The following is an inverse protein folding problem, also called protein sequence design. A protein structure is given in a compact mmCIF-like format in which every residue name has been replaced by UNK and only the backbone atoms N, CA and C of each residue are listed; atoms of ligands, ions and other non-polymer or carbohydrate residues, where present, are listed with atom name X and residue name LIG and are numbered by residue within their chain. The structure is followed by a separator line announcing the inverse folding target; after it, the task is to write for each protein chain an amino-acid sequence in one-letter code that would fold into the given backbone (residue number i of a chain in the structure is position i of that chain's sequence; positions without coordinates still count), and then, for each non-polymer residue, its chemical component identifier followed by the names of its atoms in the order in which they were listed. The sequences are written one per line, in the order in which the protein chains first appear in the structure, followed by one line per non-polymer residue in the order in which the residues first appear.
data_IF_337323026496
#
_entry.id   IF_337323026496
#
_cell.length_a   1.000
_cell.length_b   1.000
_cell.length_c   1.000
_cell.angle_alpha   90.00
_cell.angle_beta   90.00
_cell.angle_gamma   90.00
#
_symmetry.space_group_name_H-M   'P 1'
#
loop_
_entity.id
_entity.type
_entity.pdbx_description
1 polymer ?
#
# COMPACT_ATOMS: atom_id res chain seq x y z
N UNK A 1 9.19 -0.48 -15.60
CA UNK A 1 8.01 0.05 -15.12
C UNK A 1 7.70 1.57 -14.49
N UNK A 2 7.77 1.46 -13.76
CA UNK A 2 7.05 2.95 -13.47
C UNK A 2 8.59 3.98 -13.23
N UNK A 3 9.63 3.93 -13.27
CA UNK A 3 10.93 4.76 -13.81
C UNK A 3 10.90 4.82 -14.79
N UNK A 4 10.42 3.87 -16.30
CA UNK A 4 10.42 4.02 -17.51
C UNK A 4 9.55 5.05 -17.65
N UNK A 5 8.04 5.09 -17.31
CA UNK A 5 6.96 5.87 -17.69
C UNK A 5 7.17 7.70 -16.56
N UNK A 6 8.39 7.51 -16.17
CA UNK A 6 8.81 9.20 -15.98
C UNK A 6 8.25 9.10 -14.20
N UNK A 7 8.34 8.39 -13.36
CA UNK A 7 7.96 8.35 -11.85
C UNK A 7 9.89 8.32 -11.13
N UNK A 8 9.85 9.43 -10.19
CA UNK A 8 10.91 8.88 -9.21
C UNK A 8 10.35 8.22 -8.12
N UNK A 9 10.83 6.98 -7.91
CA UNK A 9 10.67 6.11 -7.31
C UNK A 9 11.60 5.65 -6.12
N UNK A 10 11.00 6.08 -4.93
CA UNK A 10 11.50 6.09 -3.10
C UNK A 10 11.43 4.67 -2.91
N UNK A 11 11.89 3.71 -2.22
CA UNK A 11 11.53 2.07 -1.93
C UNK A 11 12.15 2.22 -0.27
N UNK A 12 10.66 2.31 0.08
CA UNK A 12 10.59 1.93 1.73
C UNK A 12 10.42 0.30 2.38
N UNK A 13 11.27 -0.07 3.77
CA UNK A 13 10.46 -1.30 4.12
C UNK A 13 9.22 -1.31 4.22
N UNK A 14 8.62 -2.63 4.28
CA UNK A 14 7.29 -3.14 4.77
C UNK A 14 6.39 -2.71 6.14
N UNK A 15 7.60 -2.12 7.11
CA UNK A 15 7.39 -1.30 8.41
C UNK A 15 7.26 -0.18 8.14
N UNK A 16 7.46 0.94 7.32
CA UNK A 16 7.87 2.33 7.58
C UNK A 16 5.73 2.44 8.15
N UNK A 17 6.01 3.43 8.72
CA UNK A 17 4.69 3.95 9.42
C UNK A 17 3.70 5.01 8.70
N UNK A 18 2.71 5.14 8.24
CA UNK A 18 1.82 5.46 7.49
C UNK A 18 2.40 7.09 7.82
N UNK A 19 2.50 7.87 8.94
CA UNK A 19 1.90 8.99 9.58
C UNK A 19 3.55 9.89 8.64
N UNK A 20 4.91 9.06 8.50
CA UNK A 20 5.96 9.17 8.06
C UNK A 20 5.45 9.35 6.39
N UNK A 21 4.59 9.03 5.54
CA UNK A 21 4.47 9.20 3.94
C UNK A 21 3.47 10.24 3.76
N UNK A 22 2.58 10.18 5.11
CA UNK A 22 1.23 11.04 4.89
C UNK A 22 2.29 12.49 5.46
N UNK A 23 3.22 12.81 5.74
CA UNK A 23 3.74 13.70 6.23
C UNK A 23 4.72 14.30 4.68
N UNK A 24 5.46 13.19 4.12
CA UNK A 24 5.86 13.48 3.08
C UNK A 24 5.04 14.10 1.76
N UNK A 25 3.61 13.44 1.60
CA UNK A 25 2.64 13.90 0.91
C UNK A 25 2.11 15.53 1.26
N UNK A 26 2.26 15.55 2.48
CA UNK A 26 1.35 16.70 2.54
C UNK A 26 2.75 18.29 2.77
N UNK A 27 3.86 17.79 2.49
CA UNK A 27 5.05 18.63 2.18
C UNK A 27 4.87 18.72 0.62
N UNK A 28 4.03 17.65 -0.48
CA UNK A 28 4.33 17.55 -2.04
C UNK A 28 5.32 17.10 -2.13
N UNK A 29 6.22 16.49 -1.42
CA UNK A 29 7.69 15.44 -1.79
C UNK A 29 7.49 14.18 -2.20
N UNK A 30 6.12 13.39 -1.98
CA UNK A 30 5.36 12.45 -2.57
C UNK A 30 4.01 12.50 -3.31
N UNK A 31 3.83 12.00 -4.35
CA UNK A 31 2.75 12.21 -5.19
C UNK A 31 1.62 11.06 -4.87
N UNK A 32 2.14 10.00 -4.21
CA UNK A 32 1.17 8.77 -4.18
C UNK A 32 2.25 8.09 -3.36
N UNK A 33 1.18 6.61 -3.21
CA UNK A 33 2.32 5.53 -2.63
C UNK A 33 1.85 4.42 -3.64
N UNK A 34 2.70 3.40 -4.05
CA UNK A 34 2.73 2.04 -4.70
C UNK A 34 2.74 1.18 -3.69
N UNK A 35 2.03 0.29 -3.56
CA UNK A 35 2.19 -0.86 -2.97
C UNK A 35 2.23 -2.33 -3.48
N UNK A 36 3.49 -2.52 -3.62
CA UNK A 36 4.28 -3.63 -4.35
C UNK A 36 3.34 -4.90 -3.95
N UNK A 37 4.13 -5.99 -4.96
CA UNK A 37 3.85 -7.76 -4.99
C UNK A 37 4.65 -7.69 -3.65
N UNK A 38 4.31 -9.04 -3.28
CA UNK A 38 4.97 -10.13 -1.52
C UNK A 38 4.24 -10.91 -1.91
N UNK A 39 4.96 -12.21 -1.30
CA UNK A 39 4.08 -13.22 -0.23
C UNK A 39 3.75 -12.73 0.94
N UNK A 40 2.95 -13.71 1.21
CA UNK A 40 2.28 -13.87 2.59
C UNK A 40 0.50 -14.18 2.36
N UNK A 41 -0.05 -14.10 3.43
CA UNK A 41 -1.80 -14.11 3.75
C UNK A 41 -2.19 -12.90 4.14
N UNK A 42 -2.96 -12.01 3.27
CA UNK A 42 -3.56 -10.77 3.72
C UNK A 42 -3.88 -10.63 4.98
N UNK A 43 -5.04 -11.68 5.25
CA UNK A 43 -5.39 -11.35 6.49
C UNK A 43 -4.95 -11.38 7.79
N UNK A 44 -3.41 -11.97 7.92
CA UNK A 44 -3.19 -12.21 9.20
C UNK A 44 -2.09 -10.83 9.10
N UNK A 45 -2.00 -9.86 8.54
CA UNK A 45 -1.02 -8.50 8.21
C UNK A 45 -1.69 -7.38 8.59
N UNK A 46 -2.63 -7.71 9.83
CA UNK A 46 -3.51 -6.64 10.59
C UNK A 46 -2.96 -5.32 10.43
N UNK A 47 -1.46 -4.93 11.46
CA UNK A 47 -0.39 -3.88 10.96
C UNK A 47 -0.60 -3.25 10.15
N UNK A 48 -0.05 -4.00 8.69
CA UNK A 48 0.00 -3.14 7.48
C UNK A 48 -1.39 -2.66 6.85
N UNK A 49 -2.82 -4.03 6.79
CA UNK A 49 -3.58 -3.24 6.80
C UNK A 49 -3.99 -2.07 7.44
N UNK A 50 -3.76 -2.29 8.92
CA UNK A 50 -4.10 -0.38 9.20
C UNK A 50 -3.20 1.13 9.06
N UNK A 51 -2.00 0.80 8.69
CA UNK A 51 -1.27 1.75 7.93
C UNK A 51 -1.81 1.83 6.61
N UNK A 52 -2.27 0.92 5.62
CA UNK A 52 -2.90 1.06 4.84
C UNK A 52 -4.00 2.38 4.81
N UNK A 53 -4.95 1.95 5.75
CA UNK A 53 -6.48 2.73 5.78
C UNK A 53 -5.99 4.06 6.49
N UNK A 54 -5.21 4.07 7.38
CA UNK A 54 -4.16 5.44 7.50
C UNK A 54 -4.53 6.28 5.72
N UNK A 55 -3.23 5.99 5.30
CA UNK A 55 -3.16 6.62 3.67
C UNK A 55 -3.67 6.37 3.26
N UNK A 56 -5.39 5.54 3.00
CA UNK A 56 -6.73 6.01 2.51
C UNK A 56 -7.51 7.22 2.88
N UNK A 57 -7.15 6.92 4.29
CA UNK A 57 -7.88 8.15 5.29
C UNK A 57 -7.86 9.61 4.97
N UNK A 58 -6.12 9.81 4.59
CA UNK A 58 -5.51 10.80 4.92
C UNK A 58 -5.82 10.99 2.75
N UNK A 59 -6.32 10.02 2.18
CA UNK A 59 -7.06 10.29 0.64
C UNK A 59 -5.59 10.51 0.21
N UNK A 60 -4.56 9.67 0.30
CA UNK A 60 -2.98 9.86 -0.64
C UNK A 60 -3.74 8.55 -1.86
N UNK A 61 -3.50 9.24 -3.38
CA UNK A 61 -3.17 8.18 -4.69
C UNK A 61 -2.50 7.27 -4.33
N UNK A 62 -3.05 6.29 -4.04
CA UNK A 62 -2.69 4.95 -4.22
C UNK A 62 -2.77 3.81 -5.10
N UNK A 63 -1.53 2.89 -5.56
CA UNK A 63 -2.11 2.07 -6.54
C UNK A 63 -1.39 0.45 -5.74
N UNK A 64 -2.11 -0.70 -5.77
CA UNK A 64 -1.70 -1.83 -5.25
C UNK A 64 -1.49 -2.72 -6.36
N UNK A 65 -0.49 -3.78 -6.13
CA UNK A 65 -0.43 -4.63 -7.44
C UNK A 65 -0.09 -6.00 -6.33
N UNK A 66 -0.86 -7.16 -6.95
CA UNK A 66 -0.45 -8.37 -6.14
C UNK A 66 -1.57 -7.88 -4.66
N UNK A 67 -0.18 -8.51 -3.74
CA UNK A 67 -0.73 -8.12 -2.27
C UNK A 67 -0.71 -7.10 -2.07
N UNK A 68 -0.12 -5.95 -2.62
CA UNK A 68 -0.68 -4.50 -2.38
C UNK A 68 -1.91 -4.20 -2.85
N UNK A 69 -2.81 -5.18 -3.76
CA UNK A 69 -4.49 -5.12 -4.12
C UNK A 69 -5.21 -5.25 -2.68
N UNK A 70 -4.74 -6.84 -2.40
CA UNK A 70 -5.23 -7.43 -1.26
C UNK A 70 -5.47 -6.24 -0.40
N UNK A 71 -4.48 -5.98 0.37
CA UNK A 71 -4.57 -4.94 1.63
C UNK A 71 -5.01 -3.98 1.49
N UNK A 72 -4.86 -3.34 0.20
CA UNK A 72 -6.09 -2.19 -0.04
C UNK A 72 -7.24 -2.27 -0.11
N UNK A 73 -7.81 -3.61 -0.64
CA UNK A 73 -9.03 -3.80 -0.24
C UNK A 73 -9.84 -4.61 1.28
N UNK A 74 -9.00 -4.91 2.03
CA UNK A 74 -8.97 -5.19 3.50
C UNK A 74 -8.72 -3.63 4.07
N UNK A 75 -8.25 -2.85 3.43
CA UNK A 75 -8.42 -1.64 4.45
C UNK A 75 -9.19 -0.50 4.22
N UNK A 76 -9.81 -1.21 3.01
CA UNK A 76 -11.46 -0.80 2.52
C UNK A 76 -12.74 -1.86 3.27
N UNK A 77 -12.33 -2.86 3.92
CA UNK A 77 -13.53 -3.40 4.48
C UNK A 77 -13.75 -5.06 3.68
N UNK A 78 -12.94 -5.02 2.68
CA UNK A 78 -13.27 -6.11 1.75
C UNK A 78 -12.41 -7.80 2.42
N UNK A 79 -13.80 -8.42 2.57
CA UNK A 79 -12.06 -9.94 2.71
C UNK A 79 -12.09 -10.67 1.87
N UNK A 80 -10.84 -11.10 1.59
CA UNK A 80 -9.92 -11.69 0.96
C UNK A 80 -9.95 -13.01 1.21
N UNK A 81 -9.85 -14.66 0.33
CA UNK A 81 -10.08 -15.83 0.67
C UNK A 81 -8.91 -16.98 -0.30
N UNK A 82 -8.37 -17.61 0.32
CA UNK A 82 -7.28 -18.41 -0.16
C UNK A 82 -8.26 -19.25 -1.30
N UNK A 83 -7.53 -19.40 -2.82
CA UNK A 83 -7.75 -19.90 -3.32
C UNK A 83 -7.61 -21.16 -3.60
N UNK A 84 -8.02 -21.90 -3.94
CA UNK A 84 -8.54 -23.45 -4.03
C UNK A 84 -6.81 -24.00 -5.04
N UNK A 85 -6.70 -23.02 -6.12
CA UNK A 85 -5.47 -22.75 -6.87
C UNK A 85 -5.19 -21.83 -7.44
N UNK A 86 -3.70 -21.16 -7.36
CA UNK A 86 -3.63 -19.85 -7.41
C UNK A 86 -2.07 -19.55 -6.98
#
# INVERSE_FOLDING_TARGET
ELVEVGFEVEVYPYNVKADELITLYKKGEIQGVFLSNGPGEPRILKQEIAEVKKLAEAKIPMLGICLGHQLLSNAFGYATYKMKFG
#
